data_IF_215867860072
#
_entry.id   IF_215867860072
#
_cell.length_a   1.000
_cell.length_b   1.000
_cell.length_c   1.000
_cell.angle_alpha   90.00
_cell.angle_beta   90.00
_cell.angle_gamma   90.00
#
_symmetry.space_group_name_H-M   'P 1'
#
loop_
_entity.id
_entity.type
_entity.pdbx_description
1 polymer ?
#
# COMPACT_ATOMS: atom_id res chain seq x y z
N UNK A 1 -5.51 -21.69 4.35
CA UNK A 1 -4.33 -21.37 5.97
C UNK A 1 -4.70 -22.42 6.44
N UNK A 2 -3.10 -22.28 6.71
CA UNK A 2 -2.26 -23.48 7.48
C UNK A 2 -1.06 -22.66 8.00
N UNK A 3 -0.60 -22.91 9.20
CA UNK A 3 0.28 -22.79 9.74
C UNK A 3 0.22 -21.02 10.50
N UNK A 4 0.88 -20.98 11.15
CA UNK A 4 0.75 -19.39 12.08
C UNK A 4 1.28 -18.05 11.08
N UNK A 5 0.03 -17.50 10.23
CA UNK A 5 -0.64 -16.89 9.60
C UNK A 5 -0.59 -15.08 10.11
N UNK A 6 -1.18 -15.38 11.74
CA UNK A 6 -1.12 -13.94 12.14
C UNK A 6 -0.19 -13.85 13.40
N UNK A 7 1.01 -14.52 13.39
CA UNK A 7 2.13 -13.81 14.50
C UNK A 7 3.43 -13.71 13.37
N UNK A 8 3.55 -12.43 13.68
CA UNK A 8 4.93 -11.17 13.29
C UNK A 8 6.04 -12.33 13.39
N UNK A 9 6.07 -13.06 14.84
CA UNK A 9 7.36 -13.78 15.35
C UNK A 9 8.86 -12.75 15.20
N UNK A 10 8.47 -11.57 15.84
CA UNK A 10 9.40 -10.52 16.02
C UNK A 10 9.44 -9.96 14.45
N UNK A 11 8.81 -9.88 13.23
CA UNK A 11 9.08 -9.45 12.17
C UNK A 11 8.27 -7.82 12.05
N UNK A 12 8.36 -7.40 11.55
CA UNK A 12 7.48 -6.16 11.56
C UNK A 12 5.97 -6.28 11.23
N UNK A 13 5.66 -7.43 10.13
CA UNK A 13 4.18 -7.66 9.49
C UNK A 13 4.41 -9.47 9.54
N UNK A 14 3.46 -9.60 9.67
CA UNK A 14 2.73 -11.09 9.68
C UNK A 14 2.75 -11.66 8.27
N UNK A 15 2.59 -12.93 8.35
CA UNK A 15 2.53 -13.67 7.02
C UNK A 15 1.24 -13.36 6.26
N UNK A 16 0.65 -13.23 6.90
CA UNK A 16 -1.07 -12.75 6.49
C UNK A 16 -1.32 -11.51 6.04
N UNK A 17 -0.33 -10.03 6.90
CA UNK A 17 -0.28 -8.99 6.37
C UNK A 17 1.18 -8.86 5.23
N UNK A 18 1.78 -9.48 5.02
CA UNK A 18 3.14 -9.82 3.99
C UNK A 18 2.17 -10.53 2.64
N UNK A 19 0.96 -11.52 2.93
CA UNK A 19 0.30 -12.07 1.73
C UNK A 19 -0.38 -10.68 0.80
N UNK A 20 -1.32 -10.25 2.08
CA UNK A 20 -2.75 -9.07 1.04
C UNK A 20 -1.49 -7.50 1.24
N UNK A 21 -0.43 -7.46 1.41
CA UNK A 21 0.62 -6.35 0.63
C UNK A 21 1.26 -6.69 -0.33
N UNK A 22 1.60 -8.23 -0.92
CA UNK A 22 1.42 -8.73 -2.33
C UNK A 22 0.70 -8.56 -3.14
N UNK A 23 -0.17 -9.23 -2.57
CA UNK A 23 -1.74 -8.85 -3.48
C UNK A 23 -2.31 -7.97 -3.75
N UNK A 24 -1.84 -6.66 -3.07
CA UNK A 24 -2.22 -5.27 -3.73
C UNK A 24 -1.09 -4.65 -4.38
N UNK A 25 -0.25 -4.96 -4.37
CA UNK A 25 0.84 -5.22 -5.46
C UNK A 25 1.11 -5.41 -6.48
N UNK A 26 0.63 -6.61 -6.68
CA UNK A 26 0.08 -7.66 -7.74
C UNK A 26 -1.29 -6.95 -8.57
N UNK A 27 -2.25 -6.36 -7.72
CA UNK A 27 -3.24 -5.81 -8.89
C UNK A 27 -3.17 -4.34 -8.94
N UNK A 28 -2.40 -3.90 -8.20
CA UNK A 28 -2.13 -2.37 -8.22
C UNK A 28 -4.07 -1.98 -8.38
N UNK A 29 -4.97 -2.07 -7.37
CA UNK A 29 -6.25 -1.94 -7.70
C UNK A 29 -6.58 -0.58 -7.95
N UNK A 30 -5.56 0.46 -7.54
CA UNK A 30 -5.65 2.36 -7.78
C UNK A 30 -4.37 2.40 -9.01
N UNK A 31 -4.93 2.63 -10.21
CA UNK A 31 -4.31 2.72 -11.57
C UNK A 31 -2.82 3.91 -11.31
N UNK A 32 -2.95 4.94 -10.38
CA UNK A 32 -2.39 5.85 -10.43
C UNK A 32 -2.08 6.94 -9.26
N UNK A 33 -1.11 7.72 -8.85
CA UNK A 33 -1.50 8.61 -8.04
C UNK A 33 -1.21 10.03 -9.74
N UNK A 34 -1.80 10.92 -9.21
CA UNK A 34 -1.91 12.02 -10.00
C UNK A 34 -1.79 13.57 -9.41
N UNK A 35 -0.69 14.12 -9.63
CA UNK A 35 0.19 15.67 -9.01
C UNK A 35 -0.45 16.46 -9.69
N UNK A 36 -1.34 17.59 -9.23
CA UNK A 36 -0.78 18.78 -10.72
C UNK A 36 0.70 19.27 -9.94
N UNK A 37 1.03 20.01 -11.30
CA UNK A 37 2.29 20.77 -11.17
C UNK A 37 1.97 22.13 -11.42
N UNK A 38 2.38 22.90 -10.94
CA UNK A 38 2.22 24.41 -11.04
C UNK A 38 3.04 25.06 -11.40
N UNK A 39 3.06 25.85 -12.67
CA UNK A 39 3.59 26.46 -13.16
C UNK A 39 4.29 27.81 -12.71
N UNK A 40 5.55 27.88 -12.62
CA UNK A 40 7.00 28.74 -12.50
C UNK A 40 6.70 30.12 -12.90
N UNK A 41 6.39 29.90 -14.08
CA UNK A 41 6.33 31.36 -15.49
C UNK A 41 4.74 31.29 -16.02
N UNK A 42 4.21 31.83 -16.62
CA UNK A 42 3.04 32.20 -16.88
C UNK A 42 2.98 31.92 -18.20
N UNK A 43 2.48 30.60 -18.93
CA UNK A 43 2.21 30.14 -19.97
C UNK A 43 1.87 31.08 -20.95
N UNK A 44 2.17 30.63 -22.41
CA UNK A 44 1.96 31.64 -23.32
C UNK A 44 0.09 31.02 -23.84
N UNK A 45 -0.09 29.82 -23.18
CA UNK A 45 -1.36 29.00 -23.65
C UNK A 45 -1.80 28.50 -22.11
N UNK A 46 -3.44 28.39 -22.21
CA UNK A 46 -3.70 28.01 -20.96
C UNK A 46 -3.68 26.16 -21.27
N UNK A 47 -2.42 25.70 -20.11
CA UNK A 47 -2.81 24.37 -20.48
C UNK A 47 -2.22 23.75 -18.66
N UNK A 48 -2.82 22.50 -18.16
CA UNK A 48 -2.84 21.61 -17.07
C UNK A 48 -1.64 20.82 -16.71
N UNK A 49 -0.50 20.89 -16.27
CA UNK A 49 0.62 20.20 -16.25
C UNK A 49 0.16 19.04 -14.99
N UNK A 50 0.58 17.87 -15.09
CA UNK A 50 0.11 16.76 -14.62
C UNK A 50 0.99 15.79 -14.29
N UNK A 51 2.06 15.39 -13.23
CA UNK A 51 2.96 14.36 -13.09
C UNK A 51 1.90 12.46 -12.85
N UNK A 52 2.36 11.89 -13.12
CA UNK A 52 1.32 10.44 -13.06
C UNK A 52 2.78 9.48 -12.72
N UNK A 53 2.07 9.04 -11.84
CA UNK A 53 2.64 7.91 -10.57
C UNK A 53 1.77 6.56 -11.08
N UNK A 54 2.00 5.80 -12.17
CA UNK A 54 1.42 4.76 -12.17
C UNK A 54 2.07 3.47 -11.40
N UNK A 55 0.75 2.82 -10.60
CA UNK A 55 1.42 2.28 -9.53
C UNK A 55 1.01 0.74 -10.01
N UNK A 56 0.97 0.39 -11.21
CA UNK A 56 1.51 -0.84 -11.60
C UNK A 56 2.49 -1.39 -12.15
N UNK A 57 3.11 -0.39 -12.85
CA UNK A 57 4.57 -0.10 -13.34
C UNK A 57 5.58 0.11 -12.25
N UNK A 58 5.01 1.11 -11.60
CA UNK A 58 6.22 1.30 -10.68
C UNK A 58 6.09 -0.14 -9.35
N UNK A 59 5.04 -0.37 -9.24
CA UNK A 59 4.96 -1.89 -8.68
C UNK A 59 5.59 -3.18 -9.62
N UNK A 60 6.18 -3.06 -10.38
CA UNK A 60 6.25 -3.90 -11.36
C UNK A 60 7.94 -3.55 -11.75
N UNK A 61 8.36 -2.63 -11.22
CA UNK A 61 9.51 -2.02 -11.91
C UNK A 61 11.11 -2.62 -11.32
N UNK A 62 11.87 -3.27 -12.30
CA UNK A 62 12.67 -4.09 -12.02
C UNK A 62 14.04 -3.68 -11.13
N UNK A 63 13.74 -2.13 -11.12
CA UNK A 63 15.05 -1.45 -10.30
C UNK A 63 14.54 -1.79 -8.49
N UNK A 64 13.58 -1.89 -8.67
CA UNK A 64 12.47 -1.61 -7.09
C UNK A 64 12.61 -3.44 -6.68
N UNK A 65 12.12 -4.44 -7.39
CA UNK A 65 12.09 -5.44 -7.34
C UNK A 65 12.82 -6.87 -8.14
N UNK A 66 13.43 -7.78 -7.64
CA UNK A 66 13.77 -8.96 -8.07
C UNK A 66 12.38 -9.40 -8.55
N UNK A 67 12.33 -9.98 -9.70
CA UNK A 67 11.59 -10.89 -10.10
C UNK A 67 10.31 -10.22 -10.12
N UNK A 68 9.62 -8.90 -10.52
CA UNK A 68 8.71 -8.33 -10.00
C UNK A 68 7.26 -9.06 -10.04
N UNK A 69 7.35 -9.66 -11.29
CA UNK A 69 5.84 -10.05 -11.86
C UNK A 69 5.57 -11.48 -11.04
N UNK A 70 6.12 -12.05 -10.04
CA UNK A 70 6.16 -13.86 -9.07
C UNK A 70 5.43 -12.63 -8.02
N UNK A 71 4.42 -13.36 -7.37
CA UNK A 71 3.88 -13.48 -6.60
C UNK A 71 4.94 -14.28 -5.39
N UNK A 72 5.23 -13.04 -4.41
CA UNK A 72 6.18 -13.34 -3.35
C UNK A 72 6.26 -12.53 -1.92
N UNK A 73 5.12 -12.85 -0.74
CA UNK A 73 4.41 -12.05 0.08
C UNK A 73 6.29 -11.88 0.88
N UNK A 74 7.14 -13.01 0.66
CA UNK A 74 8.39 -13.39 1.55
C UNK A 74 9.50 -11.66 1.49
N UNK A 75 8.70 -11.42 0.17
CA UNK A 75 9.76 -9.83 -0.18
C UNK A 75 9.75 -8.80 0.83
N UNK A 76 9.01 -8.52 1.88
CA UNK A 76 8.48 -7.64 2.82
C UNK A 76 9.36 -7.87 3.81
N UNK A 77 9.86 -9.04 3.87
CA UNK A 77 10.93 -8.85 5.37
C UNK A 77 11.75 -8.42 5.35
N UNK A 78 12.66 -7.94 4.12
CA UNK A 78 13.82 -7.07 4.18
C UNK A 78 13.48 -5.37 3.99
N UNK A 79 12.44 -5.08 3.34
CA UNK A 79 11.30 -3.79 3.28
C UNK A 79 11.57 -2.98 4.47
N UNK A 80 12.48 -2.13 4.26
CA UNK A 80 12.54 -1.07 5.58
C UNK A 80 10.83 -0.72 5.63
N UNK A 81 10.59 -0.21 7.15
CA UNK A 81 9.44 0.03 7.78
C UNK A 81 9.45 1.77 7.75
N UNK A 82 8.45 2.59 7.88
CA UNK A 82 8.69 4.23 8.27
C UNK A 82 9.29 4.56 9.57
N UNK A 83 8.79 4.00 10.71
CA UNK A 83 9.91 4.46 11.70
C UNK A 83 11.28 3.86 11.40
N UNK A 84 11.74 3.02 11.03
CA UNK A 84 12.98 2.65 10.47
C UNK A 84 13.81 3.63 9.47
N UNK A 85 12.83 4.57 8.61
CA UNK A 85 13.37 5.43 7.62
C UNK A 85 13.34 6.41 8.29
N UNK A 86 14.45 6.40 8.89
CA UNK A 86 15.22 7.89 9.85
C UNK A 86 16.32 8.78 9.79
N UNK A 87 16.99 9.16 10.54
CA UNK A 87 18.22 10.18 9.80
C UNK A 87 19.61 9.41 9.64
N UNK A 88 19.75 8.04 10.82
CA UNK A 88 20.59 7.16 10.08
C UNK A 88 20.25 6.56 8.58
N UNK A 89 18.90 6.03 8.23
CA UNK A 89 19.24 5.28 7.06
C UNK A 89 19.69 6.74 5.91
N UNK A 90 19.07 7.66 5.83
CA UNK A 90 19.36 8.87 4.72
C UNK A 90 21.13 9.01 4.88
N UNK A 91 21.50 9.03 6.09
CA UNK A 91 23.07 9.10 6.02
C UNK A 91 23.57 7.33 5.61
N UNK A 92 23.33 6.67 5.84
CA UNK A 92 23.69 5.12 5.18
C UNK A 92 23.61 5.62 3.83
N UNK A 93 22.31 5.93 3.31
CA UNK A 93 21.61 5.84 1.48
C UNK A 93 22.86 7.11 0.89
N UNK A 94 24.10 7.67 1.82
CA UNK A 94 24.46 8.97 1.43
C UNK A 94 23.81 10.26 0.53
N UNK A 95 22.87 10.37 1.24
CA UNK A 95 21.72 11.71 1.21
C UNK A 95 22.98 12.84 2.23
N UNK A 96 22.86 14.50 1.79
CA UNK A 96 23.50 15.17 2.07
C UNK A 96 22.74 15.54 3.55
N UNK A 97 21.38 15.65 2.93
CA UNK A 97 20.73 15.62 4.28
C UNK A 97 19.23 15.04 4.13
N UNK A 98 18.16 14.56 5.21
CA UNK A 98 17.15 14.11 5.07
C UNK A 98 15.99 14.66 4.06
N UNK A 99 15.29 14.40 3.17
CA UNK A 99 14.34 15.28 2.42
C UNK A 99 13.32 15.79 3.43
N UNK A 100 12.86 14.99 4.67
CA UNK A 100 11.87 15.48 5.50
C UNK A 100 12.60 15.23 6.99
N UNK A 101 12.06 16.17 7.43
CA UNK A 101 12.30 16.22 9.19
C UNK A 101 11.34 15.18 9.48
N UNK A 102 11.80 14.20 10.70
CA UNK A 102 10.84 13.29 11.23
C UNK A 102 9.81 14.02 12.50
N UNK A 103 8.69 14.42 12.12
CA UNK A 103 7.88 15.54 12.50
C UNK A 103 6.97 14.56 13.16
N UNK A 104 5.90 15.00 14.40
CA UNK A 104 4.26 14.42 14.52
C UNK A 104 3.53 15.56 15.38
N UNK A 105 2.24 15.05 14.84
CA UNK A 105 1.04 15.70 15.80
C UNK A 105 0.09 14.62 15.77
N UNK A 106 -0.57 14.89 17.36
CA UNK A 106 -1.23 14.36 17.92
C UNK A 106 -2.67 14.64 17.22
N UNK A 107 -3.27 13.78 16.93
CA UNK A 107 -4.65 13.03 16.40
C UNK A 107 -5.96 14.12 17.35
N UNK A 108 -7.04 14.54 16.46
CA UNK A 108 -7.60 15.90 17.11
C UNK A 108 -8.66 14.70 17.58
N UNK A 109 -9.16 13.48 17.41
CA UNK A 109 -9.98 12.87 17.96
C UNK A 109 -10.38 12.32 19.56
N UNK A 110 -9.19 12.69 20.24
CA UNK A 110 -9.61 12.08 21.62
C UNK A 110 -8.78 10.97 21.76
N UNK A 111 -8.15 10.38 20.96
CA UNK A 111 -7.02 9.39 21.39
C UNK A 111 -5.65 9.53 21.27
N UNK A 112 -4.93 9.24 22.40
CA UNK A 112 -3.71 9.36 22.52
C UNK A 112 -2.66 8.75 21.38
N UNK A 113 -2.66 9.30 19.69
CA UNK A 113 -2.66 8.96 18.66
C UNK A 113 -1.42 9.97 18.33
N UNK A 114 -0.07 9.88 18.01
CA UNK A 114 0.22 10.63 17.16
C UNK A 114 0.97 10.24 15.81
N UNK A 115 -0.08 11.08 14.94
CA UNK A 115 0.35 10.68 13.57
C UNK A 115 2.37 11.61 13.27
N UNK A 116 3.18 10.47 12.48
CA UNK A 116 4.24 10.93 12.52
C UNK A 116 4.99 10.49 10.83
N UNK A 117 5.83 11.39 10.59
CA UNK A 117 6.04 10.78 8.89
C UNK A 117 7.62 10.17 9.22
N UNK A 118 7.95 9.64 8.41
CA UNK A 118 9.40 9.11 8.45
C UNK A 118 10.44 9.79 7.33
N UNK A 119 11.22 10.09 7.37
CA UNK A 119 12.60 11.05 6.94
C UNK A 119 12.39 10.94 4.96
N UNK A 120 11.58 10.26 4.86
CA UNK A 120 11.10 10.36 3.22
C UNK A 120 9.71 10.63 3.37
N UNK A 121 8.91 10.97 4.24
CA UNK A 121 7.69 11.76 4.62
C UNK A 121 6.47 10.54 4.47
N UNK A 122 6.99 9.38 4.24
CA UNK A 122 5.86 8.34 4.33
C UNK A 122 5.14 8.12 6.04
N UNK A 123 3.46 8.87 6.34
CA UNK A 123 3.13 8.96 7.35
C UNK A 123 2.64 7.42 8.02
N UNK A 124 3.23 7.48 9.31
CA UNK A 124 2.32 6.48 10.16
C UNK A 124 1.91 6.78 11.94
N UNK A 125 1.43 5.77 12.22
CA UNK A 125 0.53 6.00 13.32
C UNK A 125 1.36 5.73 14.60
N UNK A 126 1.30 6.28 15.84
CA UNK A 126 2.16 6.25 17.01
C UNK A 126 0.72 5.72 17.91
N UNK A 127 0.07 5.08 18.47
CA UNK A 127 -0.87 5.23 19.28
C UNK A 127 -0.29 4.36 20.53
N UNK A 128 -0.70 4.95 21.85
CA UNK A 128 -0.33 4.50 23.52
C UNK A 128 1.19 3.33 23.22
N UNK A 129 1.97 4.35 22.93
CA UNK A 129 3.40 3.87 22.73
C UNK A 129 3.88 2.56 21.76
N UNK A 130 2.66 2.52 20.96
CA UNK A 130 2.70 1.19 19.77
C UNK A 130 2.65 1.77 18.52
N UNK A 131 3.78 1.43 18.03
CA UNK A 131 4.04 2.13 16.44
C UNK A 131 3.29 0.74 15.24
N UNK A 132 2.88 1.56 14.88
CA UNK A 132 1.98 1.23 13.37
C UNK A 132 2.61 1.51 12.43
N UNK A 133 3.73 1.05 11.85
CA UNK A 133 4.59 0.96 10.58
C UNK A 133 4.06 0.84 9.47
N UNK A 134 4.15 1.17 7.90
CA UNK A 134 3.64 1.15 7.07
C UNK A 134 5.03 0.53 6.26
N UNK A 135 5.32 -0.28 5.08
CA UNK A 135 6.52 -0.64 4.14
C UNK A 135 6.69 0.75 3.51
N UNK A 136 8.01 1.24 3.70
CA UNK A 136 8.42 2.41 3.21
C UNK A 136 9.11 2.41 1.94
N UNK A 137 8.85 2.08 0.90
CA UNK A 137 9.17 2.02 -0.29
C UNK A 137 9.07 2.38 -1.51
N UNK A 138 9.61 2.36 -2.09
CA UNK A 138 9.24 3.14 -3.39
C UNK A 138 8.85 2.03 -4.82
N UNK A 139 9.52 0.58 -4.08
CA UNK A 139 8.57 -0.25 -5.03
C UNK A 139 7.02 -0.50 -4.43
N UNK A 140 6.58 -0.33 -3.08
CA UNK A 140 5.46 -0.51 -2.92
C UNK A 140 4.19 0.57 -3.18
N UNK A 141 4.01 0.78 -4.72
CA UNK A 141 3.00 1.73 -4.54
C UNK A 141 1.39 1.66 -4.52
N UNK A 142 0.75 0.69 -4.20
CA UNK A 142 -0.71 -0.03 -4.01
C UNK A 142 -1.58 1.90 -3.48
N UNK A 143 -0.92 1.86 -2.33
CA UNK A 143 -1.49 3.52 -1.53
C UNK A 143 -0.67 4.47 -1.69
N UNK A 144 -0.12 4.42 -2.72
CA UNK A 144 0.77 5.92 -3.03
C UNK A 144 2.03 6.12 -2.37
N UNK A 145 2.44 7.68 -1.96
CA UNK A 145 4.09 7.83 -2.04
C UNK A 145 3.92 9.10 -0.65
N UNK A 146 4.72 8.77 0.40
CA UNK A 146 5.09 10.03 1.19
C UNK A 146 3.89 10.48 2.08
N UNK A 147 3.36 11.52 2.22
CA UNK A 147 2.26 12.28 3.14
C UNK A 147 0.96 12.32 2.55
N UNK A 148 1.33 11.78 0.81
CA UNK A 148 -0.21 11.64 0.13
C UNK A 148 -0.86 10.23 0.30
N UNK A 149 0.18 9.10 0.44
CA UNK A 149 -0.25 8.14 0.97
C UNK A 149 -1.29 7.81 1.69
N UNK A 150 -2.06 6.58 0.90
CA UNK A 150 -3.49 6.43 1.70
C UNK A 150 -3.49 6.13 3.44
N UNK A 151 -4.70 7.43 3.71
CA UNK A 151 -4.31 7.12 5.47
C UNK A 151 -5.56 5.62 5.78
N UNK A 152 -5.67 5.56 4.57
CA UNK A 152 -6.52 4.01 5.14
C UNK A 152 -5.96 2.62 4.67
N UNK A 153 -4.23 2.36 4.78
CA UNK A 153 -3.69 1.33 3.86
C UNK A 153 -3.77 0.43 5.29
N UNK A 154 -3.36 0.71 6.56
CA UNK A 154 -3.65 -0.11 7.50
C UNK A 154 -4.82 -1.11 7.73
N UNK A 155 -6.19 -0.15 7.79
CA UNK A 155 -7.58 -0.54 7.73
C UNK A 155 -7.87 -1.09 6.47
N UNK A 156 -7.30 -1.45 5.24
CA UNK A 156 -7.84 -1.56 3.87
C UNK A 156 -7.16 -2.58 4.31
N UNK A 157 -5.66 -3.43 4.31
CA UNK A 157 -4.91 -4.88 5.02
C UNK A 157 -5.47 -5.56 5.54
N UNK A 158 -5.85 -4.60 6.71
CA UNK A 158 -6.89 -5.28 8.13
C UNK A 158 -8.27 -6.06 7.87
N UNK A 159 -8.52 -5.44 6.92
CA UNK A 159 -10.11 -5.71 6.11
C UNK A 159 -9.96 -6.94 5.20
N UNK A 160 -9.07 -6.67 4.39
CA UNK A 160 -8.69 -7.81 3.40
C UNK A 160 -8.35 -9.14 4.16
N UNK A 161 -7.17 -9.27 5.34
CA UNK A 161 -7.39 -9.93 6.08
C UNK A 161 -8.21 -11.04 6.82
N UNK A 162 -9.33 -9.98 7.17
CA UNK A 162 -10.33 -10.48 7.96
C UNK A 162 -11.64 -11.14 6.60
N UNK A 163 -11.75 -10.09 5.85
CA UNK A 163 -12.10 -11.39 4.78
C UNK A 163 -11.50 -12.70 4.10
N UNK A 164 -10.48 -12.76 3.81
CA UNK A 164 -9.29 -13.87 3.65
C UNK A 164 -9.76 -14.80 4.85
N UNK A 165 -9.73 -14.53 6.21
CA UNK A 165 -9.70 -15.67 7.53
C UNK A 165 -11.38 -15.76 7.09
N UNK A 166 -12.62 -15.05 7.06
CA UNK A 166 -13.48 -15.28 7.20
C UNK A 166 -13.98 -16.80 5.49
N UNK A 167 -13.63 -16.45 4.88
CA UNK A 167 -13.87 -16.86 3.30
C UNK A 167 -12.86 -18.37 3.95
N UNK A 168 -11.82 -18.64 4.43
CA UNK A 168 -11.27 -19.86 4.56
C UNK A 168 -12.13 -21.00 5.95
N UNK A 169 -12.52 -19.74 7.10
CA UNK A 169 -12.93 -20.28 8.10
C UNK A 169 -14.72 -21.25 7.79
N UNK A 170 -15.35 -20.33 6.45
CA UNK A 170 -16.72 -20.42 6.70
C UNK A 170 -16.26 -21.78 5.30
N UNK A 171 -15.26 -22.13 4.53
CA UNK A 171 -15.38 -22.95 3.27
C UNK A 171 -15.34 -22.41 2.22
N UNK A 172 -15.74 -20.95 2.01
CA UNK A 172 -15.71 -19.93 0.58
C UNK A 172 -15.50 -20.58 -0.39
N UNK A 173 -15.79 -20.66 -1.20
CA UNK A 173 -15.52 -20.92 -2.90
C UNK A 173 -15.60 -20.23 -3.43
N UNK A 174 -14.58 -19.72 -4.47
CA UNK A 174 -14.56 -18.73 -5.84
C UNK A 174 -14.89 -19.69 -6.80
N UNK A 175 -16.44 -19.60 -8.08
CA UNK A 175 -15.74 -19.74 -8.58
C UNK A 175 -16.14 -18.90 -9.97
N UNK A 176 -15.00 -19.29 -11.02
CA UNK A 176 -15.42 -18.25 -12.39
C UNK A 176 -17.04 -18.82 -13.21
N UNK A 177 -17.85 -18.01 -13.30
CA UNK A 177 -19.17 -18.67 -13.61
C UNK A 177 -19.29 -17.91 -15.64
N UNK A 178 -19.12 -19.02 -16.41
CA UNK A 178 -19.54 -18.67 -17.67
C UNK A 178 -21.24 -17.75 -18.08
N UNK A 179 -20.71 -16.72 -18.26
CA UNK A 179 -21.61 -15.74 -18.22
C UNK A 179 -21.39 -15.29 -19.97
N UNK A 180 -22.53 -15.39 -20.94
CA UNK A 180 -22.52 -14.95 -21.79
C UNK A 180 -22.66 -13.14 -22.37
N UNK A 181 -23.22 -12.52 -21.34
CA UNK A 181 -22.89 -11.28 -21.07
C UNK A 181 -23.37 -10.59 -19.71
N UNK A 182 -22.29 -10.58 -19.03
CA UNK A 182 -21.99 -10.41 -17.71
C UNK A 182 -21.91 -8.75 -17.33
N UNK A 183 -22.63 -8.55 -16.27
CA UNK A 183 -23.06 -7.07 -15.57
C UNK A 183 -21.76 -6.60 -15.58
N UNK A 184 -21.69 -5.44 -15.44
CA UNK A 184 -20.28 -4.28 -14.68
C UNK A 184 -20.21 -3.85 -13.96
N UNK A 185 -19.14 -4.47 -12.92
CA UNK A 185 -18.86 -3.95 -11.29
C UNK A 185 -17.98 -2.87 -11.25
N UNK A 186 -18.53 -1.14 -11.01
CA UNK A 186 -17.16 -0.32 -10.67
C UNK A 186 -16.72 -0.75 -9.34
N UNK A 187 -15.06 -0.93 -9.88
CA UNK A 187 -14.17 -1.14 -8.74
C UNK A 187 -12.97 -0.24 -8.13
N UNK A 188 -13.33 0.91 -9.00
CA UNK A 188 -12.58 1.63 -8.81
C UNK A 188 -12.65 3.21 -10.07
N UNK A 189 -12.14 4.55 -9.62
CA UNK A 189 -11.88 5.47 -10.53
C UNK A 189 -12.09 4.97 -12.32
N UNK A 190 -12.49 4.93 -12.50
CA UNK A 190 -12.36 4.62 -14.44
C UNK A 190 -12.57 3.00 -14.63
N UNK A 191 -12.31 1.89 -13.57
CA UNK A 191 -12.10 0.60 -13.39
C UNK A 191 -13.24 0.01 -12.91
N UNK A 192 -13.86 -0.96 -14.11
CA UNK A 192 -15.06 -1.67 -14.00
C UNK A 192 -14.53 -3.13 -14.99
N UNK A 193 -14.59 -4.03 -13.54
CA UNK A 193 -14.60 -6.09 -14.08
C UNK A 193 -16.22 -6.57 -14.54
N UNK A 194 -16.09 -7.21 -15.52
CA UNK A 194 -17.24 -8.01 -15.22
C UNK A 194 -17.52 -8.94 -14.11
N UNK A 195 -18.84 -9.22 -13.77
CA UNK A 195 -19.34 -9.69 -12.67
C UNK A 195 -19.54 -11.47 -12.96
N UNK A 196 -18.28 -11.78 -12.85
CA UNK A 196 -18.28 -13.52 -13.60
C UNK A 196 -17.62 -14.37 -12.36
N UNK A 197 -17.93 -13.92 -11.10
CA UNK A 197 -17.75 -14.40 -9.97
C UNK A 197 -18.74 -15.18 -9.21
N UNK A 198 -19.15 -16.16 -9.15
CA UNK A 198 -20.22 -16.86 -8.21
C UNK A 198 -19.35 -17.01 -6.68
N UNK A 199 -19.86 -17.59 -5.73
CA UNK A 199 -19.70 -18.21 -4.51
C UNK A 199 -20.29 -19.77 -4.07
N UNK A 200 -19.74 -20.41 -3.73
CA UNK A 200 -20.65 -21.75 -3.17
C UNK A 200 -19.82 -22.00 -1.71
N UNK A 201 -20.63 -22.87 -0.90
CA UNK A 201 -19.24 -23.61 0.45
C UNK A 201 -19.27 -24.92 0.06
N UNK A 202 -17.84 -25.41 0.55
CA UNK A 202 -17.50 -26.64 1.06
C UNK A 202 -18.12 -27.30 2.01
#
# INVERSE_FOLDING_TARGET
MSGDYDEANGEPFTPLDRFVMELFRTISPNSGSISKIEEVREPIYNRYNYSVTPHKETSEYYVNWKKPTIFNPNRYIEVPTSNEVNAEKCKEIGFAQCPFHKTGFLAKDGRNTNITNSTFGTVYNVTDDQTFPVADYAGYAPFGFGYRRCPGELFTVDFIKDFLRKVWNDGIQFEKLEIADPNKVPVGPGTVVPDIFGFTYR
#
